data_IF_936774761729
#
_entry.id   IF_936774761729
#
_cell.length_a   1.000
_cell.length_b   1.000
_cell.length_c   1.000
_cell.angle_alpha   90.00
_cell.angle_beta   90.00
_cell.angle_gamma   90.00
#
_symmetry.space_group_name_H-M   'P 1'
#
loop_
_entity.id
_entity.type
_entity.pdbx_description
1 polymer ?
#
# COMPACT_ATOMS: atom_id res chain seq x y z
N UNK A 1 55.64 -42.51 -7.33
CA UNK A 1 55.85 -41.37 -7.46
C UNK A 1 54.78 -40.69 -8.61
N UNK A 2 53.79 -40.01 -7.94
CA UNK A 2 52.74 -38.71 -8.62
C UNK A 2 52.37 -38.09 -7.31
N UNK A 3 52.91 -36.81 -7.09
CA UNK A 3 52.69 -35.56 -5.94
C UNK A 3 51.38 -35.11 -5.80
N UNK A 4 50.56 -35.34 -7.12
CA UNK A 4 49.93 -33.91 -7.65
C UNK A 4 48.02 -34.58 -7.19
N UNK A 5 47.92 -35.71 -6.25
CA UNK A 5 46.64 -36.23 -5.97
C UNK A 5 46.24 -35.69 -4.50
N UNK A 6 47.54 -35.77 -3.81
CA UNK A 6 46.66 -35.10 -2.18
C UNK A 6 46.45 -33.44 -1.86
N UNK A 7 46.81 -32.68 -2.48
CA UNK A 7 46.48 -31.48 -2.69
C UNK A 7 44.87 -30.90 -2.80
N UNK A 8 44.36 -31.82 -3.29
CA UNK A 8 42.85 -31.28 -3.88
C UNK A 8 41.50 -32.32 -2.70
N UNK A 9 42.31 -32.21 -1.51
CA UNK A 9 41.50 -33.04 -0.86
C UNK A 9 40.97 -31.86 0.46
N UNK A 10 42.01 -31.29 0.87
CA UNK A 10 42.56 -30.60 1.69
C UNK A 10 41.58 -28.97 1.56
N UNK A 11 41.68 -28.63 0.32
CA UNK A 11 40.32 -27.57 0.60
C UNK A 11 39.41 -28.27 0.06
N UNK A 12 38.92 -28.97 0.19
CA UNK A 12 37.18 -29.34 0.13
C UNK A 12 36.60 -29.49 1.48
N UNK A 13 37.52 -29.42 2.61
CA UNK A 13 36.96 -30.11 3.86
C UNK A 13 36.90 -28.86 4.34
N UNK A 14 37.73 -27.43 3.86
CA UNK A 14 37.67 -26.31 4.46
C UNK A 14 36.24 -25.38 4.12
N UNK A 15 35.91 -25.47 3.08
CA UNK A 15 34.99 -25.03 2.84
C UNK A 15 33.29 -25.24 3.23
N UNK A 16 33.33 -26.61 3.57
CA UNK A 16 32.19 -27.08 4.28
C UNK A 16 31.51 -26.85 5.78
N UNK A 17 33.15 -26.36 6.20
CA UNK A 17 32.72 -25.99 8.02
C UNK A 17 31.84 -24.92 7.82
N UNK A 18 31.69 -23.75 7.03
CA UNK A 18 31.59 -22.28 7.22
C UNK A 18 30.41 -21.73 6.16
N UNK A 19 29.84 -22.55 5.55
CA UNK A 19 28.56 -22.95 4.85
C UNK A 19 27.28 -23.20 5.57
N UNK A 20 27.33 -24.16 6.54
CA UNK A 20 25.93 -24.56 7.36
C UNK A 20 25.58 -23.95 8.82
N UNK A 21 26.66 -22.53 9.16
CA UNK A 21 26.16 -22.26 10.29
C UNK A 21 24.97 -20.99 9.99
N UNK A 22 24.57 -20.86 9.13
CA UNK A 22 23.48 -19.82 9.00
C UNK A 22 21.84 -20.10 9.01
N UNK A 23 21.43 -21.11 8.52
CA UNK A 23 20.41 -21.71 8.58
C UNK A 23 19.41 -22.56 9.39
N UNK A 24 19.92 -22.89 10.39
CA UNK A 24 19.70 -23.46 11.64
C UNK A 24 19.40 -22.83 12.97
N UNK A 25 20.12 -21.63 13.38
CA UNK A 25 19.66 -20.70 14.37
C UNK A 25 19.30 -19.35 14.15
N UNK A 26 18.56 -19.17 12.79
CA UNK A 26 17.81 -18.18 12.43
C UNK A 26 16.38 -18.38 12.46
N UNK A 27 16.01 -19.68 12.38
CA UNK A 27 14.82 -20.18 12.17
C UNK A 27 13.82 -20.65 13.73
N UNK A 28 15.09 -20.81 14.15
CA UNK A 28 14.60 -21.71 16.02
C UNK A 28 13.95 -20.55 16.48
N UNK A 29 14.26 -19.51 17.01
CA UNK A 29 13.27 -18.78 17.59
C UNK A 29 11.82 -17.93 16.91
N UNK A 30 11.66 -18.18 16.05
CA UNK A 30 10.46 -18.22 14.99
C UNK A 30 10.05 -18.92 15.01
N UNK A 31 10.07 -20.63 14.87
CA UNK A 31 9.04 -21.57 15.05
C UNK A 31 9.17 -21.45 16.84
N UNK A 32 9.39 -21.04 17.96
CA UNK A 32 9.31 -21.47 19.18
C UNK A 32 8.65 -20.25 19.42
N UNK A 33 8.23 -19.11 18.45
CA UNK A 33 7.38 -17.84 19.09
C UNK A 33 5.75 -18.37 18.09
N UNK A 34 6.11 -19.18 17.34
CA UNK A 34 5.08 -19.55 16.35
C UNK A 34 4.27 -20.88 17.46
N UNK A 35 5.14 -21.22 18.30
CA UNK A 35 4.82 -22.71 18.53
C UNK A 35 4.26 -22.25 20.02
N UNK A 36 4.91 -21.37 21.02
CA UNK A 36 4.74 -21.02 21.57
C UNK A 36 3.74 -19.89 22.37
N UNK A 37 3.75 -18.88 21.55
CA UNK A 37 2.60 -17.73 21.50
C UNK A 37 1.47 -17.60 20.42
N UNK A 38 1.63 -18.60 19.01
CA UNK A 38 0.65 -18.23 18.42
C UNK A 38 -0.97 -18.91 18.40
N UNK A 39 -0.79 -19.51 19.21
CA UNK A 39 -2.11 -19.99 20.06
C UNK A 39 -3.34 -19.37 20.65
N UNK A 40 -2.54 -18.29 21.17
CA UNK A 40 -2.69 -17.02 22.14
C UNK A 40 -2.93 -15.36 21.94
N UNK A 41 -2.03 -15.29 20.70
CA UNK A 41 -1.82 -13.98 19.85
C UNK A 41 -1.50 -14.02 18.43
N UNK A 42 -2.27 -12.82 18.21
CA UNK A 42 -2.05 -12.67 16.34
C UNK A 42 -0.37 -12.12 16.55
N UNK A 43 0.37 -13.06 15.93
CA UNK A 43 1.74 -12.74 16.20
C UNK A 43 2.06 -12.04 14.73
N UNK A 44 1.41 -11.51 13.55
CA UNK A 44 0.86 -10.86 12.81
C UNK A 44 1.31 -9.01 13.49
N UNK A 45 1.06 -8.77 14.85
CA UNK A 45 1.33 -7.66 15.39
C UNK A 45 1.37 -7.78 16.89
N UNK A 46 3.28 -7.35 17.02
CA UNK A 46 3.55 -8.14 17.96
C UNK A 46 4.23 -6.74 18.80
N UNK A 47 3.04 -5.35 18.43
CA UNK A 47 2.63 -4.52 19.28
C UNK A 47 3.75 -3.69 19.76
N UNK A 48 4.89 -3.18 18.72
CA UNK A 48 5.24 -1.74 18.52
C UNK A 48 6.86 -1.69 19.51
N UNK A 49 7.06 -3.18 20.41
CA UNK A 49 8.03 -3.36 21.64
C UNK A 49 9.42 -3.00 20.51
N UNK A 50 10.36 -2.04 21.34
CA UNK A 50 11.67 -1.82 20.71
C UNK A 50 12.61 -3.43 21.34
N UNK A 51 13.90 -3.30 21.28
CA UNK A 51 14.72 -4.63 21.45
C UNK A 51 14.85 -5.19 23.03
N UNK A 52 14.62 -4.23 23.92
CA UNK A 52 14.76 -4.00 25.46
C UNK A 52 13.73 -4.35 25.97
N UNK A 53 12.50 -3.84 25.57
CA UNK A 53 10.81 -4.11 25.57
C UNK A 53 10.53 -5.83 25.50
N UNK A 54 10.90 -6.06 24.67
CA UNK A 54 10.30 -7.63 24.14
C UNK A 54 11.56 -8.61 25.64
N UNK A 55 12.48 -8.24 26.22
CA UNK A 55 12.88 -8.91 27.26
C UNK A 55 12.27 -8.42 28.39
N UNK A 56 11.90 -7.53 28.25
CA UNK A 56 10.80 -7.67 29.42
C UNK A 56 9.81 -8.10 29.31
N UNK A 57 9.07 -7.59 28.17
CA UNK A 57 7.71 -8.45 28.03
C UNK A 57 7.91 -10.03 28.16
N UNK A 58 8.62 -10.82 27.48
CA UNK A 58 8.96 -12.21 27.86
C UNK A 58 9.57 -12.28 29.04
N UNK A 59 10.03 -11.84 30.16
CA UNK A 59 10.36 -11.95 31.28
C UNK A 59 9.16 -11.92 32.10
N UNK A 60 8.13 -11.00 31.78
CA UNK A 60 6.92 -10.94 32.39
C UNK A 60 5.97 -12.39 31.77
N UNK A 61 5.83 -12.38 30.55
CA UNK A 61 5.44 -13.99 30.12
C UNK A 61 5.66 -15.29 29.57
N UNK A 62 7.00 -15.14 30.40
CA UNK A 62 7.17 -16.62 29.96
C UNK A 62 6.95 -17.69 31.36
N UNK A 63 6.62 -17.71 32.28
CA UNK A 63 6.56 -18.47 33.14
C UNK A 63 4.62 -18.21 33.15
N UNK A 64 3.99 -18.07 31.37
CA UNK A 64 2.82 -18.55 31.51
C UNK A 64 2.54 -19.41 30.31
N UNK A 65 3.36 -19.44 29.81
CA UNK A 65 3.90 -20.34 28.87
C UNK A 65 4.57 -21.64 29.05
N UNK A 66 5.07 -21.51 30.43
CA UNK A 66 6.10 -22.50 30.93
C UNK A 66 7.76 -22.44 29.95
N UNK A 67 8.37 -21.41 29.49
CA UNK A 67 9.35 -21.38 28.36
C UNK A 67 10.56 -21.47 29.45
N UNK A 68 12.03 -22.39 28.91
CA UNK A 68 13.14 -22.68 29.42
C UNK A 68 13.74 -21.23 28.84
N UNK A 69 14.83 -20.77 30.03
CA UNK A 69 15.74 -20.13 29.71
C UNK A 69 16.48 -19.91 28.46
N UNK A 70 16.63 -21.06 27.71
CA UNK A 70 17.28 -21.07 26.29
C UNK A 70 15.65 -20.98 24.93
N UNK A 71 14.80 -21.17 25.12
CA UNK A 71 13.61 -21.32 24.81
C UNK A 71 13.04 -18.96 24.36
N UNK A 72 13.51 -18.84 26.01
CA UNK A 72 13.03 -16.69 26.08
C UNK A 72 14.51 -16.58 25.13
N UNK A 73 15.49 -16.60 24.86
CA UNK A 73 16.62 -15.96 24.67
C UNK A 73 16.25 -16.54 23.27
N UNK A 74 16.20 -17.45 22.56
CA UNK A 74 16.18 -18.11 21.05
C UNK A 74 14.76 -16.89 20.50
N UNK A 75 13.57 -16.86 20.99
CA UNK A 75 12.45 -15.88 20.89
C UNK A 75 12.83 -14.18 21.14
N UNK A 76 13.89 -14.12 22.03
CA UNK A 76 14.25 -12.46 22.28
C UNK A 76 14.90 -12.14 20.88
N UNK A 77 16.15 -13.15 20.83
CA UNK A 77 17.17 -13.04 19.68
C UNK A 77 16.58 -13.04 18.31
N UNK A 78 15.35 -13.60 18.01
CA UNK A 78 14.72 -13.19 16.82
C UNK A 78 13.63 -12.25 16.52
N UNK A 79 13.22 -11.77 17.74
CA UNK A 79 12.16 -10.46 17.96
C UNK A 79 13.37 -9.39 17.91
N UNK A 80 14.06 -9.21 18.68
CA UNK A 80 15.57 -7.94 18.18
C UNK A 80 15.80 -7.84 16.87
N UNK A 81 16.03 -9.25 15.82
CA UNK A 81 16.50 -9.30 14.92
C UNK A 81 15.09 -8.75 13.90
N UNK A 82 14.19 -8.91 14.17
CA UNK A 82 13.13 -9.13 13.33
C UNK A 82 11.97 -8.01 13.57
N UNK A 83 11.71 -7.65 15.06
CA UNK A 83 10.59 -6.74 15.34
C UNK A 83 10.79 -5.76 14.76
N UNK A 84 12.22 -5.27 14.23
CA UNK A 84 12.40 -3.49 13.55
C UNK A 84 11.70 -3.99 12.19
N UNK A 85 11.49 -5.11 11.11
CA UNK A 85 11.29 -5.38 10.26
C UNK A 85 9.79 -5.86 10.18
N UNK A 86 8.89 -6.31 11.40
CA UNK A 86 7.67 -6.65 11.87
C UNK A 86 6.91 -4.98 11.91
N UNK A 87 7.41 -3.98 12.81
CA UNK A 87 7.51 -2.90 12.82
C UNK A 87 7.35 -1.92 12.05
N UNK A 88 8.16 -2.23 10.90
CA UNK A 88 7.93 -1.13 9.66
C UNK A 88 7.10 -2.10 8.71
N UNK A 89 6.96 -3.31 8.59
CA UNK A 89 5.60 -3.68 7.78
C UNK A 89 4.10 -2.87 8.11
N UNK A 90 3.77 -3.05 9.05
CA UNK A 90 2.98 -2.78 10.45
C UNK A 90 2.65 -0.91 10.19
N UNK A 91 4.27 0.05 10.61
CA UNK A 91 3.56 1.42 10.72
C UNK A 91 3.43 1.31 8.79
N UNK A 92 3.84 0.60 7.95
CA UNK A 92 3.69 1.18 6.18
C UNK A 92 2.37 0.39 6.04
N UNK A 93 1.64 -0.72 7.02
CA UNK A 93 -0.04 -1.27 6.86
C UNK A 93 -0.83 0.11 7.31
N UNK A 94 -0.19 0.91 8.63
CA UNK A 94 -1.11 1.39 9.19
C UNK A 94 -1.08 2.66 8.48
N UNK A 95 -0.39 3.18 7.87
CA UNK A 95 -0.08 4.47 7.18
C UNK A 95 -0.97 4.56 5.47
N UNK A 96 -0.74 3.01 5.12
CA UNK A 96 -1.44 2.33 3.90
C UNK A 96 -2.63 2.47 4.40
N UNK A 97 -3.50 1.81 5.18
CA UNK A 97 -4.68 1.71 6.26
C UNK A 97 -5.47 3.61 5.83
N UNK A 98 -4.41 4.22 6.71
CA UNK A 98 -5.15 5.78 6.83
C UNK A 98 -5.32 6.44 5.78
N UNK A 99 -4.74 6.05 4.50
CA UNK A 99 -4.62 7.13 3.54
C UNK A 99 -5.74 6.18 2.24
N UNK A 100 -6.04 4.69 2.74
CA UNK A 100 -7.25 4.60 2.35
C UNK A 100 -8.50 4.72 2.57
N UNK A 101 -8.62 4.82 4.00
CA UNK A 101 -10.06 5.17 4.96
C UNK A 101 -9.74 6.68 4.68
N UNK A 102 -9.13 7.98 4.16
CA UNK A 102 -8.75 9.05 4.41
C UNK A 102 -9.38 9.65 3.16
N UNK A 103 -8.56 9.18 2.33
CA UNK A 103 -8.43 9.77 0.57
C UNK A 103 -9.81 8.68 -0.12
N UNK A 104 -10.07 7.01 0.08
CA UNK A 104 -10.82 6.16 -0.40
C UNK A 104 -12.77 7.09 -0.16
N UNK A 105 -13.22 7.60 0.89
CA UNK A 105 -14.16 7.71 1.12
C UNK A 105 -15.18 8.57 -0.05
N UNK A 106 -14.32 9.46 -0.83
CA UNK A 106 -15.36 9.87 -1.60
C UNK A 106 -14.48 9.93 -3.14
N UNK A 107 -13.49 9.37 -3.50
CA UNK A 107 -12.79 9.23 -4.90
C UNK A 107 -12.12 7.89 -4.72
N UNK A 108 -12.26 7.12 -5.62
CA UNK A 108 -10.58 6.19 -5.80
C UNK A 108 -9.49 6.85 -5.01
N UNK A 109 -8.56 5.80 -4.46
CA UNK A 109 -7.31 6.27 -4.04
C UNK A 109 -6.58 6.74 -4.82
N UNK A 110 -6.35 5.92 -5.89
CA UNK A 110 -5.70 5.48 -7.46
C UNK A 110 -5.75 7.03 -7.73
N UNK A 111 -6.67 7.77 -7.84
CA UNK A 111 -6.72 8.96 -8.42
C UNK A 111 -6.39 9.79 -7.45
N UNK A 112 -5.29 9.94 -7.07
CA UNK A 112 -4.22 10.76 -6.08
C UNK A 112 -2.84 10.42 -7.04
N UNK A 113 -2.54 9.24 -7.72
CA UNK A 113 -1.91 8.67 -8.84
C UNK A 113 -1.83 9.31 -10.21
N UNK A 114 -3.36 9.93 -10.41
CA UNK A 114 -3.33 9.71 -12.41
C UNK A 114 -2.69 11.19 -12.38
N UNK A 115 -2.73 12.24 -11.76
CA UNK A 115 -1.37 12.97 -12.13
C UNK A 115 -0.21 13.00 -11.18
N UNK A 116 0.88 12.79 -11.96
CA UNK A 116 1.99 12.85 -11.81
C UNK A 116 2.17 14.37 -10.81
N UNK A 117 2.44 14.71 -9.53
CA UNK A 117 2.28 15.66 -8.16
C UNK A 117 4.16 15.40 -7.44
N UNK A 118 4.46 16.51 -7.45
CA UNK A 118 5.46 16.55 -6.53
C UNK A 118 4.84 16.52 -4.60
N UNK A 119 5.79 16.37 -3.70
CA UNK A 119 5.68 16.43 -2.35
C UNK A 119 4.67 17.93 -2.19
N UNK A 120 4.87 18.91 -2.17
CA UNK A 120 4.37 20.15 -2.08
C UNK A 120 2.85 20.09 -2.35
N UNK A 121 3.12 19.95 -4.18
CA UNK A 121 1.59 19.87 -4.51
C UNK A 121 0.89 19.11 -4.20
N UNK A 122 1.38 17.72 -3.45
CA UNK A 122 0.30 17.02 -3.00
C UNK A 122 0.26 17.18 -1.65
N UNK A 123 1.10 18.07 -1.03
CA UNK A 123 0.64 18.66 0.50
C UNK A 123 -0.14 19.58 0.38
N UNK A 124 -0.23 20.47 -0.70
CA UNK A 124 -1.51 21.51 -0.50
C UNK A 124 -2.55 20.76 -1.08
N UNK A 125 -2.27 19.73 -1.88
CA UNK A 125 -4.15 19.07 -2.20
C UNK A 125 -4.25 18.38 -0.56
N UNK A 126 -3.58 17.79 0.04
CA UNK A 126 -4.39 17.28 1.29
C UNK A 126 -4.53 18.24 2.21
N UNK A 127 -3.92 19.30 2.76
CA UNK A 127 -3.92 20.70 2.82
C UNK A 127 -6.29 20.94 2.17
N UNK A 128 -6.00 21.20 1.60
CA UNK A 128 -7.30 21.46 0.81
C UNK A 128 -8.32 20.64 1.05
N UNK A 129 -8.12 19.41 0.86
CA UNK A 129 -8.85 18.12 1.34
C UNK A 129 -9.86 18.36 2.52
N UNK A 130 -8.42 18.75 3.39
CA UNK A 130 -8.52 19.38 4.62
C UNK A 130 -9.79 20.42 5.15
N UNK A 131 -9.75 21.45 4.41
CA UNK A 131 -9.91 22.58 4.15
C UNK A 131 -11.87 21.93 3.51
N UNK A 132 -12.03 21.41 3.30
CA UNK A 132 -13.26 21.36 2.43
C UNK A 132 -13.53 20.05 3.59
N UNK A 133 -13.21 19.28 4.16
CA UNK A 133 -13.54 18.50 5.42
C UNK A 133 -12.92 18.71 6.70
N UNK A 134 -13.25 19.56 7.18
CA UNK A 134 -12.30 19.75 8.72
C UNK A 134 -12.27 18.85 9.90
N UNK A 135 -13.57 18.06 9.44
CA UNK A 135 -13.54 16.98 10.82
C UNK A 135 -12.67 15.80 10.36
N UNK A 136 -12.66 15.64 9.13
CA UNK A 136 -12.67 14.22 8.49
C UNK A 136 -10.71 13.80 8.33
N UNK A 137 -10.08 14.94 8.24
CA UNK A 137 -8.27 14.78 8.49
C UNK A 137 -7.94 15.51 9.67
N UNK A 138 -7.36 14.97 10.35
CA UNK A 138 -6.46 15.82 11.63
C UNK A 138 -5.22 16.22 10.93
N UNK A 139 -4.44 17.32 11.43
CA UNK A 139 -3.64 17.67 11.12
C UNK A 139 -2.51 16.51 10.85
N UNK A 140 -2.34 15.69 12.24
CA UNK A 140 -1.39 14.50 12.50
C UNK A 140 -1.29 13.37 11.37
N UNK A 141 -3.01 13.44 11.06
CA UNK A 141 -3.62 12.27 9.91
C UNK A 141 -2.95 12.96 9.26
N UNK A 142 -2.98 14.22 8.76
CA UNK A 142 -2.54 14.55 7.09
C UNK A 142 -0.98 14.76 7.17
N UNK A 143 -0.33 14.56 7.84
CA UNK A 143 1.32 14.98 7.79
C UNK A 143 1.91 13.12 7.72
N UNK A 144 1.04 12.51 8.68
CA UNK A 144 1.26 10.81 7.95
C UNK A 144 1.07 10.71 6.43
N UNK A 145 -0.30 11.09 6.14
CA UNK A 145 -0.71 10.84 4.55
C UNK A 145 0.44 11.49 3.71
N UNK A 146 0.89 12.47 3.67
CA UNK A 146 1.91 13.17 2.77
C UNK A 146 3.24 12.31 3.09
N UNK A 147 3.69 11.80 4.67
CA UNK A 147 4.73 11.18 4.19
C UNK A 147 4.44 9.46 3.84
N UNK A 148 3.36 9.14 4.25
CA UNK A 148 3.65 7.79 3.00
C UNK A 148 3.54 7.61 1.77
N UNK A 149 2.66 8.90 1.19
CA UNK A 149 3.02 9.24 -0.41
C UNK A 149 4.33 9.45 -0.77
N UNK A 150 4.80 10.24 -0.14
CA UNK A 150 6.57 10.91 -0.33
C UNK A 150 7.40 9.63 -0.49
N UNK A 151 6.72 8.54 0.51
CA UNK A 151 7.82 7.52 0.67
C UNK A 151 7.21 6.74 -0.82
N UNK A 152 6.41 6.68 -1.14
CA UNK A 152 5.63 5.99 -2.24
C UNK A 152 5.06 5.14 -2.56
N UNK A 153 3.93 5.61 -1.82
CA UNK A 153 2.59 4.98 -1.33
C UNK A 153 2.80 3.15 -1.75
N UNK A 154 3.70 2.60 -1.37
CA UNK A 154 4.14 1.16 -1.34
C UNK A 154 2.86 0.03 -0.92
N UNK A 155 2.00 -0.28 -2.59
CA UNK A 155 1.46 -1.12 -2.55
C UNK A 155 -0.02 -0.72 -2.61
N UNK A 156 -0.11 0.62 -3.11
CA UNK A 156 -0.87 1.66 -3.65
C UNK A 156 -1.06 0.96 -5.51
N UNK A 157 -2.36 0.38 -6.18
CA UNK A 157 -2.41 0.09 -7.16
C UNK A 157 -1.53 1.29 -8.13
N UNK A 158 -1.26 1.94 -9.27
CA UNK A 158 -1.18 3.45 -9.64
C UNK A 158 -1.98 3.13 -10.96
N UNK A 159 -3.08 4.06 -11.82
CA UNK A 159 -3.65 3.52 -12.55
C UNK A 159 -2.15 4.65 -13.31
N UNK A 160 -2.74 3.54 -14.57
CA UNK A 160 -1.63 3.72 -15.90
C UNK A 160 -2.63 4.27 -17.16
N UNK A 161 -2.10 4.95 -18.08
CA UNK A 161 -2.89 5.87 -19.11
C UNK A 161 -2.06 5.07 -20.56
N UNK A 162 -3.32 3.84 -20.49
CA UNK A 162 -2.88 3.02 -21.44
C UNK A 162 -3.95 3.46 -22.67
N UNK A 163 -4.10 3.25 -23.68
CA UNK A 163 -4.68 2.89 -24.87
C UNK A 163 -6.05 1.64 -24.55
N UNK A 164 -7.22 2.72 -24.39
CA UNK A 164 -8.35 1.75 -24.78
C UNK A 164 -8.62 1.61 -25.96
N UNK A 165 -9.14 0.08 -25.82
CA UNK A 165 -9.41 -0.61 -27.55
C UNK A 165 -10.95 -0.49 -27.27
N UNK A 166 -11.63 0.02 -28.27
CA UNK A 166 -13.38 0.11 -28.35
C UNK A 166 -13.97 1.57 -29.15
N UNK A 167 -14.66 1.46 -28.82
CA UNK A 167 -15.80 3.13 -28.91
C UNK A 167 -15.91 4.11 -27.91
N UNK A 168 -16.64 4.91 -28.47
CA UNK A 168 -16.68 6.39 -27.37
C UNK A 168 -17.31 5.65 -26.13
N UNK A 169 -18.13 4.40 -25.76
CA UNK A 169 -18.52 4.06 -24.76
C UNK A 169 -17.37 3.51 -23.55
N UNK A 170 -16.40 2.56 -24.53
CA UNK A 170 -15.46 2.02 -23.53
C UNK A 170 -14.47 3.20 -23.04
N UNK A 171 -14.46 4.08 -24.27
CA UNK A 171 -13.40 5.33 -23.76
C UNK A 171 -14.07 6.18 -22.46
N UNK A 172 -15.44 6.29 -22.42
CA UNK A 172 -16.14 6.99 -21.35
C UNK A 172 -15.89 6.05 -20.40
N UNK A 173 -15.95 4.55 -20.10
CA UNK A 173 -16.11 3.76 -18.72
C UNK A 173 -14.54 3.51 -18.65
N UNK A 174 -13.80 3.37 -19.54
CA UNK A 174 -12.49 3.51 -18.70
C UNK A 174 -11.56 4.48 -18.56
N UNK A 175 -11.82 6.01 -19.22
CA UNK A 175 -11.76 7.33 -18.63
C UNK A 175 -12.65 7.63 -17.12
N UNK A 176 -13.65 7.81 -17.17
CA UNK A 176 -14.38 8.32 -16.28
C UNK A 176 -14.81 7.20 -14.99
N UNK A 177 -14.23 6.14 -15.26
CA UNK A 177 -14.79 5.30 -14.19
C UNK A 177 -13.16 5.17 -13.10
N UNK A 178 -12.80 5.65 -13.63
CA UNK A 178 -10.87 6.24 -12.47
C UNK A 178 -10.82 6.61 -11.73
N UNK A 179 -11.79 7.79 -11.28
CA UNK A 179 -11.84 8.73 -10.28
C UNK A 179 -13.01 8.64 -9.62
N UNK A 180 -14.38 8.39 -10.20
CA UNK A 180 -15.67 8.07 -9.24
C UNK A 180 -16.28 7.33 -10.23
N UNK A 181 -17.72 6.45 -9.32
CA UNK A 181 -18.45 5.80 -10.01
C UNK A 181 -19.33 6.51 -11.51
N UNK A 182 -19.41 5.98 -12.49
CA UNK A 182 -20.28 5.97 -13.47
C UNK A 182 -21.58 6.82 -13.44
N UNK A 183 -21.94 6.07 -12.61
CA UNK A 183 -23.59 6.51 -12.01
C UNK A 183 -23.83 8.34 -11.94
N UNK A 184 -22.85 8.76 -11.36
CA UNK A 184 -22.72 10.66 -11.10
C UNK A 184 -23.03 10.99 -12.93
N UNK A 185 -22.37 10.28 -13.70
CA UNK A 185 -22.60 10.97 -14.79
C UNK A 185 -24.21 10.35 -15.56
N UNK A 186 -24.58 9.77 -15.10
CA UNK A 186 -25.95 8.94 -15.52
C UNK A 186 -27.31 9.57 -14.73
N UNK A 187 -26.52 9.91 -13.27
CA UNK A 187 -27.66 10.69 -12.36
C UNK A 187 -27.58 12.02 -13.14
N UNK A 188 -26.68 12.84 -13.41
CA UNK A 188 -26.47 14.10 -14.24
C UNK A 188 -27.44 14.21 -15.20
N UNK A 189 -27.20 13.48 -16.28
CA UNK A 189 -28.30 12.88 -17.35
C UNK A 189 -29.77 13.19 -16.37
N UNK A 190 -30.22 12.14 -16.17
CA UNK A 190 -31.47 12.40 -15.40
C UNK A 190 -31.97 13.54 -14.94
N UNK A 191 -31.03 14.00 -13.94
CA UNK A 191 -31.92 15.30 -13.15
C UNK A 191 -31.61 16.98 -14.09
N UNK A 192 -30.70 16.45 -15.10
CA UNK A 192 -30.57 18.17 -15.83
C UNK A 192 -30.84 18.17 -17.27
N UNK A 193 -31.89 19.39 -17.20
CA UNK A 193 -32.51 19.65 -17.92
C UNK A 193 -31.67 19.27 -19.67
N UNK A 194 -30.81 19.64 -20.00
CA UNK A 194 -29.89 20.38 -21.02
C UNK A 194 -28.20 20.52 -20.56
N UNK A 195 -27.99 18.48 -20.65
CA UNK A 195 -26.76 18.96 -19.76
C UNK A 195 -25.15 19.03 -20.95
N UNK A 196 -24.95 20.24 -20.55
CA UNK A 196 -23.39 20.26 -21.45
C UNK A 196 -22.47 19.92 -21.16
N UNK A 197 -22.54 18.40 -21.57
CA UNK A 197 -21.51 17.74 -21.54
C UNK A 197 -20.10 18.76 -22.36
N UNK A 198 -20.02 19.04 -23.60
CA UNK A 198 -18.76 19.42 -23.51
C UNK A 198 -18.03 19.85 -22.30
N UNK A 199 -18.64 21.33 -21.95
CA UNK A 199 -18.00 21.72 -20.73
C UNK A 199 -17.98 21.13 -19.57
N UNK A 200 -18.07 20.40 -19.30
CA UNK A 200 -18.30 19.33 -18.30
C UNK A 200 -16.83 18.31 -18.58
N UNK A 201 -16.93 17.77 -19.55
CA UNK A 201 -15.43 16.77 -19.81
C UNK A 201 -14.50 17.76 -20.19
N UNK A 202 -14.38 18.60 -20.87
CA UNK A 202 -13.23 19.70 -20.86
C UNK A 202 -12.85 20.11 -19.34
N UNK A 203 -13.79 20.56 -18.38
CA UNK A 203 -13.41 20.51 -17.25
C UNK A 203 -12.72 19.56 -16.32
N UNK A 204 -13.15 18.20 -16.80
CA UNK A 204 -12.47 16.93 -16.38
C UNK A 204 -11.45 16.89 -16.60
N UNK A 205 -11.09 17.01 -17.77
CA UNK A 205 -9.91 16.97 -18.68
C UNK A 205 -8.73 18.32 -17.94
N UNK A 206 -8.99 19.01 -17.64
CA UNK A 206 -8.51 20.48 -16.95
C UNK A 206 -8.13 20.09 -15.66
N UNK A 207 -9.01 19.14 -15.20
CA UNK A 207 -8.00 18.66 -13.49
C UNK A 207 -6.94 17.45 -14.14
N UNK A 208 -6.97 16.67 -14.58
CA UNK A 208 -6.23 15.77 -14.87
C UNK A 208 -6.11 15.12 -16.72
N UNK A 209 -5.33 16.13 -17.10
CA UNK A 209 -5.14 16.29 -18.54
C UNK A 209 -4.40 15.19 -19.30
N UNK A 210 -3.03 14.69 -17.85
CA UNK A 210 -2.97 13.48 -18.26
C UNK A 210 -3.85 12.04 -18.29
N UNK A 211 -4.84 12.57 -18.19
CA UNK A 211 -5.37 11.42 -18.24
C UNK A 211 -6.74 11.16 -19.35
N UNK A 212 -6.86 12.40 -19.76
CA UNK A 212 -7.79 12.52 -20.81
C UNK A 212 -7.51 12.60 -21.89
N UNK A 213 -6.61 12.31 -23.05
CA UNK A 213 -6.24 13.58 -24.00
C UNK A 213 -7.42 13.98 -25.05
N UNK A 214 -7.48 15.17 -25.73
CA UNK A 214 -8.43 15.58 -26.69
C UNK A 214 -8.88 14.87 -27.54
N UNK A 215 -8.39 13.52 -28.31
CA UNK A 215 -9.39 12.55 -28.94
C UNK A 215 -10.07 11.98 -28.08
N UNK A 216 -9.94 11.56 -26.41
CA UNK A 216 -10.95 10.55 -25.44
C UNK A 216 -11.69 11.63 -25.48
N UNK A 217 -11.82 12.87 -25.32
CA UNK A 217 -12.43 14.26 -24.67
C UNK A 217 -13.45 14.16 -25.40
N UNK A 218 -13.25 14.31 -26.51
CA UNK A 218 -14.18 14.46 -28.23
C UNK A 218 -15.06 13.13 -28.39
N UNK A 219 -14.31 11.68 -28.17
CA UNK A 219 -15.14 10.48 -28.04
C UNK A 219 -16.20 10.47 -26.43
N UNK A 220 -15.92 10.86 -25.24
CA UNK A 220 -16.68 10.78 -24.42
C UNK A 220 -17.51 11.94 -24.43
N UNK A 221 -17.41 12.78 -24.72
CA UNK A 221 -18.55 14.02 -25.62
C UNK A 221 -19.16 13.22 -26.40
N UNK A 222 -19.04 12.78 -27.45
CA UNK A 222 -19.81 11.67 -28.21
C UNK A 222 -21.09 10.75 -27.60
N UNK A 223 -20.49 10.03 -26.83
CA UNK A 223 -21.21 9.09 -26.03
C UNK A 223 -21.91 9.47 -25.32
N UNK A 224 -21.38 10.86 -24.15
CA UNK A 224 -22.54 10.85 -23.73
C UNK A 224 -23.79 12.09 -24.04
N UNK A 225 -23.23 12.78 -25.27
CA UNK A 225 -24.48 13.35 -25.78
C UNK A 225 -25.36 12.56 -26.59
N UNK A 226 -25.46 11.38 -27.17
CA UNK A 226 -26.23 10.21 -27.24
C UNK A 226 -26.64 9.80 -26.51
N UNK A 227 -26.72 10.27 -25.18
CA UNK A 227 -27.77 9.09 -24.24
C UNK A 227 -28.64 10.16 -24.15
N UNK A 228 -29.99 9.48 -23.50
CA UNK A 228 -31.57 10.08 -23.92
C UNK A 228 -31.87 9.30 -22.00
N UNK A 229 -32.35 10.56 -20.92
CA UNK A 229 -32.41 10.29 -19.64
C UNK A 229 -34.14 8.68 -19.83
N UNK A 230 -33.49 8.59 -19.33
CA UNK A 230 -34.69 7.05 -19.12
C UNK A 230 -36.16 7.29 -17.84
N UNK A 231 -35.93 8.38 -16.71
CA UNK A 231 -36.82 8.45 -16.26
C UNK A 231 -37.69 9.54 -16.39
N UNK A 232 -37.69 10.23 -17.77
CA UNK A 232 -38.60 11.85 -17.71
C UNK A 232 -39.60 11.50 -18.70
#
# INVERSE_FOLDING_TARGET
MNWKMFHSIAALFCLIAYGIASATELDLGALELERSCGSCHNLSNPGGLNGDDWLVRMTAMGPIEDLTAKQRTEVVGFLRHHGWEVNQILAMTNERYLFEEKCGLCHSVERTFIKKMDEEEFRETVIRMRHRAPKWISEKEAETIIKFVANGARGVVRPVHGDIDGGPEAVFQGRCAGCHPLERSYLYLETTLDPAWPLLVKRMQLKAPEWINDKEADQIVEYLSGLEPQLR
#
